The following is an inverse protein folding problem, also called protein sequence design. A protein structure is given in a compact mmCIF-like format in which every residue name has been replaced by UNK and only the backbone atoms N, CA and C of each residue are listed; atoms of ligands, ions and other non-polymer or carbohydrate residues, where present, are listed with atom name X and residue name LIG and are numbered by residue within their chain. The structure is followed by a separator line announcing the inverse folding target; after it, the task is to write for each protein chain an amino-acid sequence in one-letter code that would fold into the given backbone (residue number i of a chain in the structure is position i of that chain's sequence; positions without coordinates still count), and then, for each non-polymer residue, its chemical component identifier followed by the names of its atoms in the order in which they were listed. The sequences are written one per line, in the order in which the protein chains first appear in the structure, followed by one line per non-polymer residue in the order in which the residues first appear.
data_IF_683961474468
#
_entry.id   IF_683961474468
#
_cell.length_a   1.000
_cell.length_b   1.000
_cell.length_c   1.000
_cell.angle_alpha   90.00
_cell.angle_beta   90.00
_cell.angle_gamma   90.00
#
_symmetry.space_group_name_H-M   'P 1'
#
loop_
_entity.id
_entity.type
_entity.pdbx_description
1 polymer ?
#
# COMPACT_ATOMS: atom_id res chain seq x y z
N UNK A 1 18.38 14.01 3.19
CA UNK A 1 17.87 13.12 4.11
C UNK A 1 16.36 12.61 3.31
N UNK A 2 15.90 11.95 3.76
CA UNK A 2 14.98 11.32 3.43
C UNK A 2 13.54 10.33 4.00
N UNK A 3 12.39 10.08 3.32
CA UNK A 3 11.55 9.06 3.48
C UNK A 3 11.19 8.15 2.70
N UNK A 4 11.39 7.23 3.75
CA UNK A 4 11.36 6.00 2.77
C UNK A 4 9.70 5.36 3.19
N UNK A 5 9.24 5.12 2.06
CA UNK A 5 7.55 4.26 2.13
C UNK A 5 7.72 3.32 1.02
N UNK A 6 7.09 2.19 2.46
CA UNK A 6 7.39 1.35 2.10
C UNK A 6 5.48 0.28 1.56
N UNK A 7 5.09 0.41 0.52
CA UNK A 7 4.15 -0.28 -0.29
C UNK A 7 3.96 -0.84 -1.52
N UNK A 8 2.70 -1.10 -1.46
CA UNK A 8 2.07 -2.08 -3.14
C UNK A 8 2.02 -0.85 -4.29
N UNK A 9 1.24 -1.39 -5.21
CA UNK A 9 0.56 -0.71 -6.28
C UNK A 9 -0.16 0.68 -6.33
N UNK A 10 -0.49 1.11 -4.83
CA UNK A 10 -1.42 1.90 -4.85
C UNK A 10 -0.27 3.19 -4.21
N UNK A 11 0.87 3.25 -4.55
CA UNK A 11 1.33 4.07 -4.14
C UNK A 11 2.14 4.97 -5.36
N UNK A 12 1.80 4.27 -6.22
CA UNK A 12 2.32 4.90 -8.13
C UNK A 12 1.88 4.65 -8.97
N UNK A 13 0.45 3.58 -9.22
CA UNK A 13 -0.32 3.54 -10.10
C UNK A 13 -1.42 4.78 -9.90
N UNK A 14 -1.85 5.06 -11.48
CA UNK A 14 -2.67 6.45 -11.51
C UNK A 14 -4.09 5.65 -12.38
N UNK A 15 -4.50 6.43 -13.27
CA UNK A 15 -5.52 6.39 -13.93
C UNK A 15 -5.48 5.91 -15.20
N UNK A 16 -4.52 5.56 -16.03
CA UNK A 16 -4.30 4.82 -16.70
C UNK A 16 -2.90 3.53 -16.56
N UNK A 17 -2.39 3.32 -15.53
CA UNK A 17 -1.74 2.34 -15.18
C UNK A 17 -0.29 2.98 -14.26
N UNK A 18 0.81 2.42 -14.09
CA UNK A 18 1.45 2.32 -13.13
C UNK A 18 2.40 3.04 -13.55
N UNK A 19 2.53 4.33 -13.14
CA UNK A 19 3.78 5.67 -13.36
C UNK A 19 5.19 5.25 -12.53
N UNK A 20 6.43 6.12 -12.58
CA UNK A 20 7.24 6.32 -12.31
C UNK A 20 7.18 6.09 -10.79
N UNK A 21 8.29 5.73 -9.74
CA UNK A 21 8.19 5.64 -8.61
C UNK A 21 8.62 7.57 -7.81
N UNK A 22 9.03 8.01 -8.95
CA UNK A 22 9.38 9.25 -8.78
C UNK A 22 8.27 10.81 -9.03
N UNK A 23 7.51 9.92 -9.56
CA UNK A 23 6.36 10.94 -10.59
C UNK A 23 5.62 11.93 -9.45
N UNK A 24 5.82 13.46 -9.90
CA UNK A 24 5.27 14.21 -8.83
C UNK A 24 3.79 14.17 -8.91
N UNK A 25 2.64 13.63 -9.51
CA UNK A 25 1.26 13.58 -9.05
C UNK A 25 1.24 11.67 -8.51
N UNK A 26 1.89 11.27 -7.80
CA UNK A 26 1.54 10.26 -6.75
C UNK A 26 2.05 10.66 -5.37
N UNK A 27 0.95 10.39 -4.42
CA UNK A 27 1.03 10.62 -2.83
C UNK A 27 2.05 10.21 -2.34
N UNK A 28 3.18 9.38 -2.59
CA UNK A 28 4.47 9.72 -1.35
C UNK A 28 5.26 11.15 -2.26
N UNK A 29 5.25 11.52 -3.40
CA UNK A 29 6.21 12.14 -3.98
C UNK A 29 5.46 13.67 -3.53
N UNK A 30 4.09 13.64 -3.26
CA UNK A 30 3.86 15.35 -3.04
C UNK A 30 4.16 15.05 -1.19
N UNK A 31 3.74 14.11 -0.73
CA UNK A 31 4.24 14.69 0.71
C UNK A 31 5.65 14.29 1.04
N UNK A 32 6.66 13.85 0.12
CA UNK A 32 8.33 14.32 0.02
C UNK A 32 8.58 15.55 -0.38
N UNK A 33 7.58 16.49 -1.26
CA UNK A 33 7.75 17.60 -1.68
C UNK A 33 7.37 18.43 -0.68
N UNK A 34 6.31 18.16 0.01
CA UNK A 34 5.65 19.22 0.81
C UNK A 34 6.22 19.02 2.27
N UNK A 35 7.38 17.88 2.48
CA UNK A 35 7.84 18.24 3.74
C UNK A 35 9.55 18.12 3.43
N UNK A 36 9.99 18.54 2.18
CA UNK A 36 11.25 18.84 1.87
C UNK A 36 12.27 18.11 1.85
N UNK A 37 11.56 16.89 1.20
CA UNK A 37 12.25 15.52 1.83
C UNK A 37 12.40 14.87 0.34
N UNK A 38 13.54 14.17 0.42
CA UNK A 38 13.48 12.74 -0.88
C UNK A 38 12.83 11.78 -0.69
N UNK A 39 12.73 10.67 -1.84
CA UNK A 39 11.30 10.17 -1.48
C UNK A 39 12.66 8.93 -2.15
N UNK A 40 12.19 7.66 -0.59
CA UNK A 40 12.69 6.75 -1.39
C UNK A 40 11.49 5.15 -1.40
N UNK A 41 10.75 5.20 -2.56
CA UNK A 41 9.01 4.33 -2.72
C UNK A 41 9.79 3.05 -3.43
N UNK A 42 9.36 2.34 -2.14
CA UNK A 42 9.78 0.34 -2.25
C UNK A 42 8.17 -0.19 -2.25
N UNK A 43 7.56 -0.92 -3.60
CA UNK A 43 6.36 -1.53 -3.68
C UNK A 43 6.57 -1.80 -5.25
N UNK A 44 5.42 -3.17 -5.33
CA UNK A 44 5.38 -3.46 -6.74
C UNK A 44 4.16 -3.96 -6.42
N UNK A 45 3.74 -4.29 -7.94
CA UNK A 45 2.02 -4.66 -7.87
C UNK A 45 2.12 -5.96 -7.25
N UNK A 46 0.54 -5.60 -6.51
CA UNK A 46 -0.17 -7.33 -5.58
C UNK A 46 0.66 -7.50 -4.61
N UNK A 47 1.68 -6.68 -4.09
CA UNK A 47 2.51 -7.19 -2.93
C UNK A 47 1.06 -7.18 -1.53
N UNK A 48 2.18 -8.31 -1.01
CA UNK A 48 1.09 -8.32 0.61
C UNK A 48 2.17 -8.35 1.46
N UNK A 49 2.25 -8.20 2.48
CA UNK A 49 2.82 -7.44 3.76
C UNK A 49 3.92 -8.93 3.81
N UNK A 50 3.63 -9.72 3.66
CA UNK A 50 4.41 -11.20 3.30
C UNK A 50 5.68 -10.55 2.52
N UNK A 51 4.96 -10.00 1.32
CA UNK A 51 6.05 -9.60 -0.09
C UNK A 51 7.23 -8.75 0.11
N UNK A 52 6.21 -7.66 1.17
CA UNK A 52 7.26 -6.38 1.78
C UNK A 52 8.40 -7.23 2.80
N UNK A 53 7.99 -7.94 3.66
CA UNK A 53 9.09 -9.01 4.26
C UNK A 53 10.36 -9.04 3.95
N UNK A 54 10.06 -10.15 2.69
CA UNK A 54 10.98 -10.55 1.68
C UNK A 54 11.47 -9.64 1.01
N UNK A 55 11.32 -8.62 0.70
CA UNK A 55 11.33 -7.45 0.24
C UNK A 55 12.56 -6.70 1.08
N UNK A 56 12.45 -6.34 2.32
CA UNK A 56 13.08 -5.74 2.94
C UNK A 56 14.13 -6.11 3.73
N UNK A 57 14.09 -7.78 3.49
CA UNK A 57 15.13 -8.59 4.22
C UNK A 57 16.12 -8.92 2.90
N UNK A 58 15.77 -9.07 1.70
CA UNK A 58 16.53 -9.51 0.94
C UNK A 58 17.04 -8.74 -1.03
N UNK A 59 16.09 -7.43 -0.84
CA UNK A 59 16.30 -6.17 -1.49
C UNK A 59 17.57 -5.19 -0.70
N UNK A 60 19.12 -5.29 -1.59
CA UNK A 60 19.90 -4.58 -0.68
C UNK A 60 19.42 -2.63 -1.01
N UNK A 61 18.94 -2.61 -1.73
CA UNK A 61 18.35 -1.04 -2.18
C UNK A 61 17.61 -0.42 -0.19
N UNK A 62 16.70 -1.25 -0.23
CA UNK A 62 15.47 -1.37 0.84
C UNK A 62 17.03 -1.15 1.92
N UNK A 63 17.67 -2.18 2.16
CA UNK A 63 18.82 -1.91 3.32
C UNK A 63 20.07 -0.53 3.31
N UNK A 64 19.88 -0.10 2.13
CA UNK A 64 21.05 1.00 1.84
C UNK A 64 19.96 2.25 2.51
N UNK A 65 18.54 2.27 1.92
CA UNK A 65 18.05 3.73 2.46
C UNK A 65 17.55 3.54 4.31
N UNK A 66 17.07 2.35 4.38
CA UNK A 66 16.59 2.84 6.33
C UNK A 66 17.88 3.46 6.47
N UNK A 67 19.08 3.65 6.99
CA UNK A 67 19.97 4.25 7.98
C UNK A 67 20.26 5.72 7.64
N UNK A 68 20.03 5.97 6.16
CA UNK A 68 19.87 7.56 5.98
C UNK A 68 18.57 8.11 5.81
N UNK A 69 17.06 7.15 6.28
CA UNK A 69 16.17 7.41 6.66
C UNK A 69 15.70 8.27 7.43
N UNK A 70 14.88 9.53 8.19
CA UNK A 70 14.11 10.24 8.76
C UNK A 70 12.90 9.96 9.46
N UNK A 71 12.26 9.01 8.52
CA UNK A 71 11.08 8.32 8.72
C UNK A 71 10.27 7.30 8.20
N UNK A 72 10.28 6.03 8.79
CA UNK A 72 9.85 5.36 7.52
C UNK A 72 8.02 5.21 7.64
N UNK A 73 7.20 4.86 6.19
CA UNK A 73 5.71 4.87 6.42
C UNK A 73 5.41 3.99 5.74
N UNK A 74 4.54 2.95 6.34
CA UNK A 74 4.26 1.70 6.09
C UNK A 74 2.88 1.70 5.58
N UNK A 75 2.70 1.59 4.25
CA UNK A 75 1.80 2.04 3.27
C UNK A 75 1.05 0.39 2.46
N UNK A 76 0.96 -0.41 3.19
CA UNK A 76 0.37 -1.81 2.59
C UNK A 76 -0.30 -2.75 3.44
N UNK A 77 -1.11 -3.59 2.66
CA UNK A 77 -1.42 -4.73 3.76
C UNK A 77 -3.17 -4.31 2.82
N UNK A 78 -3.75 -3.68 2.55
CA UNK A 78 -4.60 -3.62 1.21
C UNK A 78 -4.56 -5.23 0.81
N UNK A 79 -3.92 -5.55 -0.37
CA UNK A 79 -3.73 -6.78 -1.00
C UNK A 79 -4.06 -8.06 -0.16
N UNK A 80 -3.46 -8.39 1.43
CA UNK A 80 -3.54 -9.24 2.37
C UNK A 80 -5.12 -9.46 2.55
N UNK A 81 -6.05 -8.59 2.52
CA UNK A 81 -7.38 -8.57 2.74
C UNK A 81 -8.07 -9.23 1.87
N UNK A 82 -7.88 -8.88 0.57
CA UNK A 82 -8.63 -9.68 -0.89
C UNK A 82 -8.60 -10.77 -1.11
N UNK A 83 -9.68 -11.40 -1.21
CA UNK A 83 -10.26 -12.76 -1.50
C UNK A 83 -9.34 -13.49 -2.81
N UNK A 84 -8.44 -14.34 -2.03
CA UNK A 84 -7.70 -15.46 -2.82
C UNK A 84 -8.16 -16.79 -3.40
N UNK A 85 -9.06 -17.23 -4.22
CA UNK A 85 -9.38 -18.34 -4.40
C UNK A 85 -8.63 -19.37 -4.69
N UNK A 86 -7.36 -18.86 -5.35
CA UNK A 86 -6.34 -19.49 -5.63
C UNK A 86 -4.55 -18.93 -5.30
N UNK A 87 -4.07 -19.96 -4.56
CA UNK A 87 -2.88 -19.17 -3.50
C UNK A 87 -2.14 -18.21 -4.73
N UNK A 88 -1.34 -17.10 -3.94
CA UNK A 88 -0.82 -16.45 -4.85
C UNK A 88 0.18 -17.07 -5.63
N UNK A 89 1.33 -18.03 -4.84
CA UNK A 89 2.01 -18.82 -5.45
C UNK A 89 1.75 -19.64 -6.83
N UNK A 90 0.26 -19.97 -6.52
CA UNK A 90 -0.01 -20.33 -8.10
C UNK A 90 -0.37 -19.59 -9.37
N UNK A 91 -1.05 -18.78 -8.94
CA UNK A 91 -1.20 -17.41 -9.42
C UNK A 91 -0.01 -17.13 -10.48
N UNK A 92 1.02 -16.99 -9.46
CA UNK A 92 2.44 -16.28 -9.99
C UNK A 92 2.96 -17.02 -11.22
N UNK A 93 2.66 -18.71 -10.62
CA UNK A 93 3.42 -19.65 -11.62
C UNK A 93 2.83 -19.99 -13.21
N UNK A 94 1.53 -19.17 -13.32
CA UNK A 94 1.22 -19.17 -14.70
C UNK A 94 1.92 -18.45 -15.78
N UNK A 95 2.99 -17.53 -15.33
CA UNK A 95 3.62 -16.57 -16.29
C UNK A 95 4.98 -17.43 -16.75
N UNK A 96 5.49 -18.76 -16.07
CA UNK A 96 5.96 -19.87 -16.52
C UNK A 96 5.86 -20.66 -17.58
N UNK A 97 4.53 -20.66 -17.33
CA UNK A 97 3.94 -21.68 -18.28
C UNK A 97 4.06 -21.34 -19.79
N UNK A 98 4.87 -22.93 -20.45
CA UNK A 98 5.29 -23.48 -21.90
C UNK A 98 4.47 -24.03 -22.35
N UNK A 99 3.29 -24.08 -23.81
CA UNK A 99 4.28 -22.81 -24.99
C UNK A 99 2.69 -21.83 -24.28
N UNK A 100 3.21 -20.89 -25.44
CA UNK A 100 2.51 -19.65 -24.85
C UNK A 100 0.75 -19.53 -25.26
N UNK A 101 0.69 -20.16 -26.31
CA UNK A 101 -1.04 -20.61 -26.12
C UNK A 101 -2.02 -20.90 -25.03
N UNK A 102 -0.87 -22.05 -24.33
CA UNK A 102 -1.61 -22.82 -22.85
C UNK A 102 -1.21 -21.43 -21.89
N UNK A 103 -0.15 -20.90 -21.72
CA UNK A 103 -0.39 -19.99 -20.95
C UNK A 103 -1.27 -19.25 -20.99
N UNK A 104 -1.33 -18.36 -22.07
CA UNK A 104 -2.52 -17.67 -22.41
C UNK A 104 -4.14 -18.31 -21.96
N UNK A 105 -4.62 -19.79 -22.32
CA UNK A 105 -5.88 -20.39 -21.90
C UNK A 105 -5.37 -20.15 -20.65
N UNK A 106 -4.45 -20.69 -19.60
CA UNK A 106 -4.27 -20.69 -18.09
C UNK A 106 -4.88 -19.31 -17.69
N UNK A 107 -4.06 -18.29 -18.48
CA UNK A 107 -4.42 -16.70 -17.85
C UNK A 107 -5.96 -16.25 -17.83
N UNK A 108 -6.49 -16.65 -19.09
CA UNK A 108 -8.11 -16.26 -19.43
C UNK A 108 -8.89 -17.30 -18.46
N UNK A 109 -8.55 -18.74 -18.31
CA UNK A 109 -9.41 -19.25 -17.44
C UNK A 109 -9.40 -18.99 -15.96
N UNK A 110 -8.21 -18.68 -15.73
CA UNK A 110 -7.83 -17.76 -14.38
C UNK A 110 -8.85 -16.22 -14.22
N UNK A 111 -8.83 -15.44 -15.43
CA UNK A 111 -9.60 -14.18 -15.03
C UNK A 111 -10.97 -14.72 -15.28
N UNK A 112 -11.73 -15.64 -15.56
CA UNK A 112 -12.74 -15.93 -15.55
C UNK A 112 -13.47 -16.97 -14.42
N UNK A 113 -12.11 -17.38 -13.44
CA UNK A 113 -12.73 -17.93 -12.47
C UNK A 113 -12.97 -17.11 -11.41
N UNK A 114 -11.66 -16.14 -10.83
CA UNK A 114 -11.33 -15.21 -9.83
C UNK A 114 -12.71 -14.75 -9.72
N UNK A 115 -13.05 -13.39 -10.31
CA UNK A 115 -14.44 -12.98 -10.03
C UNK A 115 -15.37 -13.79 -9.07
N UNK A 116 -15.35 -14.87 -9.66
CA UNK A 116 -16.66 -15.22 -9.21
C UNK A 116 -16.48 -16.19 -8.01
N UNK A 117 -15.39 -16.88 -7.84
CA UNK A 117 -14.89 -17.57 -6.88
C UNK A 117 -14.56 -16.46 -5.42
N UNK A 118 -14.16 -15.57 -6.20
CA UNK A 118 -14.08 -14.25 -4.72
C UNK A 118 -14.92 -14.21 -4.14
N UNK A 119 -16.75 -14.52 -4.81
CA UNK A 119 -17.90 -13.60 -3.85
C UNK A 119 -17.31 -14.99 -2.49
N UNK A 120 -16.89 -16.09 -2.54
CA UNK A 120 -17.09 -16.76 -1.19
C UNK A 120 -16.01 -15.83 -0.35
N UNK A 121 -15.83 -15.04 -0.84
CA UNK A 121 -14.42 -14.24 -0.09
C UNK A 121 -13.61 -14.83 1.21
N UNK A 122 -13.25 -16.19 0.64
CA UNK A 122 -12.34 -16.92 2.27
C UNK A 122 -11.55 -17.68 1.21
N UNK A 123 -10.45 -18.11 0.98
CA UNK A 123 -9.46 -17.78 1.57
C UNK A 123 -8.74 -16.53 1.17
N UNK A 124 -8.63 -15.50 1.91
CA UNK A 124 -8.15 -14.70 1.65
C UNK A 124 -6.41 -14.70 1.35
N UNK A 125 -5.62 -13.40 0.68
CA UNK A 125 -4.17 -13.86 0.55
C UNK A 125 -3.45 -13.68 1.65
N UNK A 126 -3.45 -13.00 2.46
CA UNK A 126 -3.43 -13.22 4.02
C UNK A 126 -4.38 -13.14 4.98
N UNK A 127 -4.49 -13.97 5.97
CA UNK A 127 -5.13 -13.58 7.43
C UNK A 127 -4.88 -12.80 8.03
N UNK A 128 -5.61 -11.72 8.68
CA UNK A 128 -5.40 -10.49 9.51
C UNK A 128 -3.90 -10.72 10.61
N UNK A 129 -4.36 -12.27 11.35
CA UNK A 129 -3.04 -12.67 11.59
C UNK A 129 -1.94 -12.95 11.65
N UNK A 130 -2.03 -13.42 10.26
CA UNK A 130 -0.35 -13.31 9.62
C UNK A 130 -0.66 -12.30 9.02
N UNK A 131 -0.81 -11.25 8.72
CA UNK A 131 -0.39 -9.65 8.41
C UNK A 131 0.34 -8.94 10.06
N UNK A 132 -0.83 -9.18 10.98
CA UNK A 132 -0.33 -8.41 12.32
C UNK A 132 1.36 -9.24 12.28
N UNK A 133 1.38 -10.44 12.00
CA UNK A 133 3.16 -11.00 12.67
C UNK A 133 3.97 -10.43 11.42
N UNK A 134 3.89 -10.59 9.95
CA UNK A 134 4.37 -9.42 9.15
C UNK A 134 4.96 -8.35 9.38
N UNK A 135 3.75 -7.25 9.90
CA UNK A 135 3.66 -6.08 10.22
C UNK A 135 4.94 -5.87 11.24
N UNK A 136 4.95 -6.36 12.00
CA UNK A 136 5.78 -6.79 13.65
C UNK A 136 7.14 -7.31 13.46
N UNK A 137 7.54 -8.32 12.42
CA UNK A 137 8.49 -8.61 11.94
C UNK A 137 9.23 -7.87 11.31
N UNK A 138 8.74 -6.82 10.30
CA UNK A 138 9.19 -5.77 9.18
C UNK A 138 9.29 -4.02 10.49
N UNK A 139 8.38 -3.94 11.26
CA UNK A 139 8.50 -3.03 12.36
C UNK A 139 10.05 -3.27 12.68
N UNK A 140 9.70 -4.18 13.76
CA UNK A 140 11.06 -4.72 14.83
C UNK A 140 12.55 -4.87 14.02
N UNK A 141 12.43 -5.30 12.53
CA UNK A 141 13.81 -4.82 12.38
C UNK A 141 14.10 -4.15 11.57
N UNK A 142 13.29 -3.02 11.52
CA UNK A 142 13.44 -1.65 11.23
C UNK A 142 13.81 -0.94 12.69
N UNK A 143 13.62 -0.96 13.59
CA UNK A 143 13.84 -1.09 14.76
C UNK A 143 14.96 -1.23 15.40
N UNK A 144 15.15 -2.48 14.79
CA UNK A 144 16.63 -3.29 15.46
C UNK A 144 18.27 -2.39 14.60
N UNK A 145 17.83 -1.60 13.68
CA UNK A 145 18.70 -1.24 12.91
C UNK A 145 18.69 0.35 13.01
N UNK A 146 17.82 0.90 13.26
CA UNK A 146 17.32 2.35 13.80
C UNK A 146 16.86 2.43 14.54
N UNK A 147 16.68 2.04 15.87
CA UNK A 147 15.89 2.05 17.03
C UNK A 147 15.22 3.59 17.50
N UNK A 148 15.69 4.71 17.00
CA UNK A 148 15.08 6.16 16.67
C UNK A 148 14.24 6.69 15.83
N UNK A 149 14.29 6.09 14.39
CA UNK A 149 13.52 6.13 13.33
C UNK A 149 12.41 6.06 13.82
N UNK A 150 11.40 6.90 13.53
CA UNK A 150 9.86 7.40 13.30
C UNK A 150 9.36 6.02 12.25
N UNK A 151 8.29 5.64 12.98
CA UNK A 151 7.58 4.90 11.71
C UNK A 151 6.30 5.48 11.81
N UNK A 152 5.39 5.40 10.59
CA UNK A 152 3.96 6.19 10.53
C UNK A 152 2.94 5.27 9.55
N UNK A 153 1.86 4.81 10.18
CA UNK A 153 1.22 3.48 10.03
C UNK A 153 0.08 3.85 8.84
N UNK A 154 -0.31 3.27 7.99
CA UNK A 154 -0.91 3.90 6.93
C UNK A 154 -2.28 2.47 7.22
N UNK A 155 -3.38 2.65 7.53
CA UNK A 155 -4.31 1.75 7.14
C UNK A 155 -4.99 1.29 6.01
N UNK A 156 -5.19 0.29 5.58
CA UNK A 156 -5.41 -0.19 3.99
C UNK A 156 -6.74 0.63 3.95
N UNK A 157 -6.85 0.94 2.19
CA UNK A 157 -7.88 1.44 1.86
C UNK A 157 -9.13 0.72 1.32
N UNK A 158 -9.96 0.97 0.80
CA UNK A 158 -11.10 0.09 -0.34
C UNK A 158 -10.51 0.47 -1.63
N UNK A 159 -11.38 -0.81 -2.63
CA UNK A 159 -11.13 -0.69 -3.59
C UNK A 159 -12.93 -1.23 -4.23
N UNK A 160 -13.18 -1.10 -5.75
CA UNK A 160 -14.71 -1.22 -6.19
C UNK A 160 -14.06 -1.81 -6.90
N UNK A 161 -13.11 -3.08 -6.99
CA UNK A 161 -12.54 -3.95 -8.28
C UNK A 161 -13.87 -5.27 -8.93
N UNK A 162 -13.97 -5.08 -10.39
CA UNK A 162 -14.73 -6.62 -10.45
C UNK A 162 -14.10 -7.61 -10.55
N UNK A 163 -12.44 -7.13 -10.36
CA UNK A 163 -11.55 -8.68 -9.91
C UNK A 163 -12.03 -9.59 -9.18
N UNK A 164 -12.26 -8.92 -8.13
CA UNK A 164 -12.42 -9.30 -6.59
C UNK A 164 -14.20 -9.74 -6.29
N UNK A 165 -14.93 -9.30 -7.30
CA UNK A 165 -16.32 -9.44 -7.20
C UNK A 165 -17.09 -8.59 -6.31
N UNK A 166 -16.08 -7.44 -5.77
CA UNK A 166 -16.55 -6.27 -5.55
C UNK A 166 -16.57 -6.76 -3.78
N UNK A 167 -15.94 -7.73 -3.28
CA UNK A 167 -15.79 -8.22 -2.14
C UNK A 167 -14.71 -7.79 -1.25
N UNK A 168 -15.49 -7.19 0.02
CA UNK A 168 -14.58 -6.57 1.19
C UNK A 168 -14.56 -7.46 2.65
N UNK A 169 -14.92 -8.86 2.48
CA UNK A 169 -14.88 -9.30 4.00
C UNK A 169 -13.98 -9.34 4.62
N UNK A 170 -12.50 -9.35 4.30
CA UNK A 170 -10.93 -9.49 4.41
C UNK A 170 -11.17 -7.90 5.50
N UNK A 171 -11.35 -7.32 4.89
CA UNK A 171 -10.51 -5.68 4.64
C UNK A 171 -10.98 -5.17 6.42
N UNK A 172 -12.05 -5.77 6.99
CA UNK A 172 -12.05 -5.00 8.68
C UNK A 172 -11.27 -6.28 9.78
N UNK A 173 -10.63 -7.45 9.16
CA UNK A 173 -10.05 -7.76 9.92
C UNK A 173 -8.62 -7.53 9.96
N UNK A 174 -8.22 -7.04 8.71
CA UNK A 174 -6.76 -7.05 8.34
C UNK A 174 -6.33 -5.34 8.85
N UNK A 175 -7.73 -4.60 8.37
CA UNK A 175 -7.58 -2.93 9.19
C UNK A 175 -7.59 -3.22 10.58
N UNK A 176 -8.46 -3.58 11.25
CA UNK A 176 -8.35 -4.06 12.28
C UNK A 176 -6.91 -4.82 13.24
N UNK A 177 -6.62 -5.61 12.53
CA UNK A 177 -5.19 -6.68 12.79
C UNK A 177 -4.03 -5.11 12.62
N UNK A 178 -3.82 -4.22 11.63
CA UNK A 178 -2.28 -3.63 11.57
C UNK A 178 -3.12 -2.07 12.61
N UNK A 179 -4.19 -1.86 12.79
CA UNK A 179 -4.80 -1.01 13.79
C UNK A 179 -4.24 -1.63 15.33
N UNK A 180 -4.28 -2.32 15.85
CA UNK A 180 -3.84 -3.02 17.25
C UNK A 180 -2.81 -3.15 17.32
N UNK A 181 -1.91 -3.34 16.41
CA UNK A 181 -0.66 -3.65 16.08
C UNK A 181 0.09 -2.11 16.44
N UNK A 182 -0.47 -1.30 15.54
CA UNK A 182 -0.12 0.04 15.36
C UNK A 182 -0.04 1.03 17.03
N UNK A 183 -1.42 0.72 17.37
CA UNK A 183 -1.56 0.91 18.87
C UNK A 183 -0.23 0.77 19.87
N UNK A 184 -0.75 -0.90 19.75
CA UNK A 184 0.42 -0.88 20.96
C UNK A 184 2.03 -0.87 20.80
N UNK A 185 2.03 -0.30 19.39
CA UNK A 185 3.53 0.01 19.26
C UNK A 185 3.99 1.38 19.67
N UNK A 186 2.24 2.39 19.81
CA UNK A 186 2.51 3.57 19.92
C UNK A 186 2.46 4.46 18.52
N UNK A 187 2.44 4.26 17.24
CA UNK A 187 3.23 4.40 15.98
C UNK A 187 1.71 5.31 15.61
N UNK A 188 2.19 6.83 15.10
CA UNK A 188 0.96 7.42 14.37
C UNK A 188 0.28 6.75 13.19
N UNK A 189 -1.04 7.07 13.16
CA UNK A 189 -1.37 6.37 11.97
C UNK A 189 -2.48 7.19 11.02
N UNK A 190 -2.70 6.89 9.68
CA UNK A 190 -3.50 7.44 9.24
C UNK A 190 -4.99 6.54 8.30
N UNK A 191 -5.85 6.86 8.12
CA UNK A 191 -7.11 6.05 7.91
C UNK A 191 -6.88 6.43 6.43
N UNK A 192 -6.53 5.86 5.41
CA UNK A 192 -7.04 5.50 3.89
C UNK A 192 -8.54 5.53 3.98
N UNK A 193 -9.38 4.54 4.42
CA UNK A 193 -10.64 4.50 3.77
C UNK A 193 -11.74 5.35 3.67
N UNK A 194 -11.42 6.63 4.64
CA UNK A 194 -12.87 7.35 4.45
C UNK A 194 -12.74 8.29 3.24
N UNK A 195 -11.72 8.55 2.75
CA UNK A 195 -10.73 9.34 1.59
C UNK A 195 -10.99 8.07 0.50
N UNK A 196 -10.76 7.26 0.60
CA UNK A 196 -11.01 6.04 -0.97
C UNK A 196 -12.42 5.86 -0.96
N UNK A 197 -13.33 5.56 -0.12
CA UNK A 197 -14.49 5.25 -0.05
C UNK A 197 -15.17 6.32 -0.95
N UNK A 198 -15.20 7.35 -0.18
CA UNK A 198 -15.80 8.37 -1.03
C UNK A 198 -15.52 9.13 -2.33
N UNK A 199 -14.34 8.89 -2.76
CA UNK A 199 -13.11 8.84 -4.17
C UNK A 199 -14.05 7.90 -4.84
N UNK A 200 -14.23 6.56 -4.76
CA UNK A 200 -14.99 5.36 -5.49
C UNK A 200 -16.58 5.71 -5.38
N UNK A 201 -17.25 6.53 -4.21
CA UNK A 201 -18.19 6.72 -4.79
C UNK A 201 -18.45 8.01 -5.27
N UNK A 202 -17.95 9.17 -6.13
CA UNK A 202 -17.74 9.72 -6.58
C UNK A 202 -17.58 9.59 -8.56
N UNK A 203 -18.77 10.20 -8.83
CA UNK A 203 -18.55 9.73 -10.30
C UNK A 203 -17.64 10.93 -11.50
N UNK A 204 -17.83 11.57 -10.83
CA UNK A 204 -17.18 12.44 -11.43
C UNK A 204 -14.93 12.61 -11.36
N UNK A 205 -14.93 11.85 -10.06
CA UNK A 205 -13.91 11.04 -9.77
C UNK A 205 -13.54 10.00 -11.01
N UNK A 206 -11.90 10.35 -11.89
CA UNK A 206 -11.77 9.49 -12.46
C UNK A 206 -10.42 8.60 -11.98
N UNK A 207 -11.27 7.78 -11.64
CA UNK A 207 -10.80 6.23 -11.05
C UNK A 207 -10.03 5.33 -12.24
N UNK A 208 -9.01 4.60 -11.68
CA UNK A 208 -8.33 3.34 -12.67
C UNK A 208 -9.92 2.24 -12.90
N UNK A 209 -9.90 2.13 -14.27
CA UNK A 209 -10.88 0.83 -14.62
C UNK A 209 -10.57 -0.31 -13.92
N UNK A 210 -9.27 -0.54 -13.73
CA UNK A 210 -9.42 -2.08 -12.82
C UNK A 210 -10.71 -2.02 -11.22
N UNK A 211 -10.80 -0.54 -10.80
CA UNK A 211 -11.35 -0.49 -9.60
C UNK A 211 -10.43 -0.79 -8.25
N UNK A 212 -9.17 -1.04 -8.75
CA UNK A 212 -8.24 -0.79 -7.49
C UNK A 212 -7.42 0.18 -7.37
N UNK A 213 -6.69 1.02 -8.25
CA UNK A 213 -5.94 2.24 -8.36
C UNK A 213 -6.77 3.16 -8.25
N UNK A 214 -6.29 4.33 -8.01
CA UNK A 214 -6.82 5.80 -7.93
C UNK A 214 -6.90 6.78 -9.14
N UNK A 215 -7.16 7.76 -9.40
CA UNK A 215 -7.24 9.08 -9.73
C UNK A 215 -6.44 9.81 -9.15
N UNK A 216 -5.44 10.62 -9.79
CA UNK A 216 -4.35 11.58 -9.20
C UNK A 216 -5.04 12.72 -8.05
N UNK A 217 -6.54 12.87 -8.22
CA UNK A 217 -6.94 13.50 -7.15
C UNK A 217 -6.79 12.72 -5.84
N UNK A 218 -7.19 11.52 -5.90
CA UNK A 218 -7.36 10.39 -4.90
C UNK A 218 -5.95 10.65 -4.65
N UNK A 219 -5.24 10.42 -4.77
CA UNK A 219 -3.51 10.43 -4.67
C UNK A 219 -3.03 11.87 -4.04
N UNK A 220 -4.03 13.14 -4.10
CA UNK A 220 -3.75 14.27 -3.76
C UNK A 220 -4.58 14.12 -2.24
N UNK A 221 -5.49 14.19 -2.47
CA UNK A 221 -6.19 13.39 -0.71
C UNK A 221 -5.44 12.66 -0.01
N UNK A 222 -4.98 11.49 -0.32
CA UNK A 222 -4.24 11.31 0.40
C UNK A 222 -3.06 11.72 0.80
N UNK A 223 -2.52 12.20 -0.08
CA UNK A 223 -1.74 13.50 0.31
C UNK A 223 -1.14 14.39 1.84
N UNK A 224 -2.87 14.94 1.56
CA UNK A 224 -3.27 15.93 2.47
C UNK A 224 -3.52 15.05 3.84
N UNK A 225 -3.59 13.85 3.63
CA UNK A 225 -3.98 12.80 5.18
C UNK A 225 -2.52 12.90 5.75
N UNK A 226 -1.76 12.18 4.97
CA UNK A 226 0.06 12.06 5.37
C UNK A 226 1.03 12.81 6.01
N UNK A 227 0.56 13.96 4.86
CA UNK A 227 1.36 14.72 5.25
C UNK A 227 1.65 15.64 6.42
N UNK A 228 0.34 15.86 7.18
CA UNK A 228 0.59 16.32 8.39
C UNK A 228 1.36 15.84 9.78
N UNK A 229 1.19 14.39 9.81
CA UNK A 229 1.54 13.18 10.35
C UNK A 229 2.84 12.93 10.21
N UNK A 230 3.20 12.99 9.11
CA UNK A 230 4.90 12.83 8.54
C UNK A 230 5.58 13.41 9.27
N UNK A 231 4.93 15.21 8.91
CA UNK A 231 5.82 16.32 9.27
C UNK A 231 6.02 16.61 10.77
N UNK A 232 5.09 15.88 11.73
CA UNK A 232 5.10 16.14 12.81
C UNK A 232 5.91 14.69 13.37
N UNK A 233 6.28 13.40 12.83
CA UNK A 233 6.60 12.81 12.88
C UNK A 233 8.64 13.33 12.67
N UNK A 234 8.58 13.95 11.40
CA UNK A 234 9.78 14.76 11.36
C UNK A 234 10.36 15.93 12.29
N UNK A 235 9.43 16.17 13.14
CA UNK A 235 9.42 17.26 13.84
C UNK A 235 9.63 18.59 13.48
N UNK A 236 8.99 18.45 12.40
CA UNK A 236 9.18 19.77 11.30
C UNK A 236 7.13 20.62 11.48
N UNK A 237 7.75 22.15 12.26
CA UNK A 237 6.72 22.93 12.62
C UNK A 237 5.39 23.01 10.86
N UNK A 238 4.02 22.71 11.13
CA UNK A 238 3.37 23.10 10.36
C UNK A 238 3.56 24.58 9.75
N UNK A 239 3.68 24.68 8.51
CA UNK A 239 4.07 26.11 7.81
C UNK A 239 3.21 27.16 8.27
N UNK A 240 3.51 28.35 9.08
CA UNK A 240 2.99 29.47 9.61
C UNK A 240 2.31 29.97 8.03
N UNK A 241 1.18 30.62 8.83
CA UNK A 241 -0.02 31.13 7.89
C UNK A 241 0.62 32.57 8.17
N UNK A 242 1.90 32.94 7.85
CA UNK A 242 2.26 33.96 8.02
C UNK A 242 2.52 34.99 6.50
N UNK A 243 1.94 36.20 6.78
CA UNK A 243 1.73 37.00 5.78
C UNK A 243 1.02 37.79 4.71
N UNK A 244 -0.17 37.61 5.49
CA UNK A 244 -1.19 39.14 4.78
C UNK A 244 -1.61 40.15 6.03
N UNK A 245 -0.16 40.61 5.87
CA UNK A 245 -1.35 42.25 6.87
C UNK A 245 0.11 43.22 6.25
#
# INVERSE_FOLDING_TARGET
MSIVVLSDSLAFFGPKGGLAANDPGIWPSIVARDCDRELKLFGRIGWTSRDVWWALTQDPNIWAAIPDAEVVVMAFGGMDSLPSPLPTAFREQIRYIRPNWLRQTVRDGYQWVQPRASKLGKPLALPGSVTAEYWDKIGSSIKQLRPDLPIVVCLPPTHASPYYGFVHKGRLETTGAIADYARAQSFPTVDFYPTTRDAFADPDQQMNPDGIHWGLQCHRDIAALVTPVVRDALGVPAAGTDGLT
#
